data_IF_614432265559
#
_entry.id   IF_614432265559
#
_cell.length_a   1.000
_cell.length_b   1.000
_cell.length_c   1.000
_cell.angle_alpha   90.00
_cell.angle_beta   90.00
_cell.angle_gamma   90.00
#
_symmetry.space_group_name_H-M   'P 1'
#
loop_
_entity.id
_entity.type
_entity.pdbx_description
1 polymer ?
#
# COMPACT_ATOMS: atom_id res chain seq x y z
N UNK A 1 -54.36 -61.96 57.82
CA UNK A 1 -54.95 -61.76 56.17
C UNK A 1 -53.94 -60.79 55.54
N UNK A 2 -53.49 -60.73 54.36
CA UNK A 2 -53.05 -59.70 53.38
C UNK A 2 -51.45 -60.06 53.26
N UNK A 3 -50.88 -59.84 51.73
CA UNK A 3 -49.95 -60.63 51.47
C UNK A 3 -49.29 -60.19 51.13
N UNK A 4 -47.91 -60.95 50.44
CA UNK A 4 -47.01 -60.44 49.94
C UNK A 4 -46.80 -60.65 48.39
N UNK A 5 -46.75 -59.49 47.44
CA UNK A 5 -46.77 -59.80 46.05
C UNK A 5 -45.21 -59.15 45.57
N UNK A 6 -44.55 -60.01 44.57
CA UNK A 6 -44.05 -59.78 43.88
C UNK A 6 -42.81 -58.36 44.26
N UNK A 7 -41.35 -58.57 43.47
CA UNK A 7 -40.73 -57.35 43.43
C UNK A 7 -39.36 -58.10 42.45
N UNK A 8 -39.43 -58.14 41.34
CA UNK A 8 -38.87 -58.77 40.72
C UNK A 8 -39.14 -57.72 38.86
N UNK A 9 -38.78 -56.72 38.62
CA UNK A 9 -38.59 -55.46 37.40
C UNK A 9 -38.78 -54.17 37.73
N UNK A 10 -37.80 -53.79 38.72
CA UNK A 10 -37.70 -52.30 38.44
C UNK A 10 -35.69 -52.08 38.92
N UNK A 11 -34.57 -52.31 37.74
CA UNK A 11 -33.51 -52.41 37.94
C UNK A 11 -32.96 -52.15 36.64
N UNK A 12 -33.83 -52.66 35.27
CA UNK A 12 -33.17 -52.26 34.25
C UNK A 12 -33.56 -50.85 33.86
N UNK A 13 -34.26 -50.35 34.39
CA UNK A 13 -34.51 -48.87 33.46
C UNK A 13 -33.62 -47.75 34.17
N UNK A 14 -33.52 -47.30 35.43
CA UNK A 14 -32.51 -46.64 35.67
C UNK A 14 -30.92 -46.21 35.02
N UNK A 15 -30.82 -47.32 34.28
CA UNK A 15 -29.09 -47.47 33.96
C UNK A 15 -29.19 -46.56 32.48
N UNK A 16 -30.10 -47.06 31.90
CA UNK A 16 -29.96 -46.66 30.27
C UNK A 16 -30.76 -44.90 30.30
N UNK A 17 -30.84 -44.16 31.27
CA UNK A 17 -31.42 -42.56 31.37
C UNK A 17 -30.00 -41.61 31.55
N UNK A 18 -29.06 -42.17 32.47
CA UNK A 18 -28.47 -41.67 32.84
C UNK A 18 -26.78 -41.62 31.61
N UNK A 19 -27.10 -42.55 30.61
CA UNK A 19 -26.13 -42.28 29.81
C UNK A 19 -26.42 -41.80 28.50
N UNK A 20 -27.49 -41.27 28.59
CA UNK A 20 -27.86 -40.74 27.31
C UNK A 20 -27.67 -38.87 27.64
N UNK A 21 -28.04 -38.72 28.87
CA UNK A 21 -27.74 -37.27 29.36
C UNK A 21 -26.01 -36.60 29.14
N UNK A 22 -25.13 -37.90 29.46
CA UNK A 22 -24.16 -37.48 29.44
C UNK A 22 -23.79 -37.42 28.13
N UNK A 23 -24.12 -38.51 27.41
CA UNK A 23 -23.59 -38.35 25.81
C UNK A 23 -23.78 -36.88 25.46
N UNK A 24 -25.41 -36.37 25.71
CA UNK A 24 -26.14 -35.44 25.25
C UNK A 24 -25.08 -33.76 25.31
N UNK A 25 -24.70 -33.97 27.07
CA UNK A 25 -23.99 -32.80 27.78
C UNK A 25 -22.49 -33.30 26.85
N UNK A 26 -21.69 -33.80 26.87
CA UNK A 26 -20.23 -34.37 26.05
C UNK A 26 -20.50 -33.81 24.48
N UNK A 27 -21.48 -34.14 23.74
CA UNK A 27 -21.61 -33.33 22.79
C UNK A 27 -21.96 -31.84 22.30
N UNK A 28 -22.72 -31.42 23.73
CA UNK A 28 -23.02 -29.96 23.29
C UNK A 28 -21.49 -29.24 23.61
N UNK A 29 -20.73 -29.62 24.66
CA UNK A 29 -19.61 -29.38 25.41
C UNK A 29 -18.36 -29.41 24.14
N UNK A 30 -18.61 -30.43 22.98
CA UNK A 30 -17.34 -30.04 22.08
C UNK A 30 -18.26 -29.93 20.68
N UNK A 31 -19.29 -29.81 20.79
CA UNK A 31 -19.87 -28.24 19.79
C UNK A 31 -19.48 -26.91 20.07
N UNK A 32 -19.78 -26.57 21.59
CA UNK A 32 -19.04 -25.20 22.03
C UNK A 32 -17.87 -24.81 21.90
N UNK A 33 -17.15 -25.98 22.19
CA UNK A 33 -15.69 -25.68 22.15
C UNK A 33 -15.34 -25.63 20.25
N UNK A 34 -15.93 -26.29 19.45
CA UNK A 34 -15.71 -25.70 18.04
C UNK A 34 -15.68 -24.71 17.67
N UNK A 35 -17.34 -24.28 17.99
CA UNK A 35 -17.51 -23.11 18.00
C UNK A 35 -16.34 -22.13 18.27
N UNK A 36 -15.92 -22.22 19.34
CA UNK A 36 -15.14 -21.54 19.99
C UNK A 36 -13.72 -21.22 19.05
N UNK A 37 -13.49 -22.47 18.88
CA UNK A 37 -11.92 -22.53 17.91
C UNK A 37 -12.01 -22.13 16.91
N UNK A 38 -13.37 -22.23 16.01
CA UNK A 38 -13.52 -21.38 14.48
C UNK A 38 -13.98 -19.72 14.96
N UNK A 39 -13.95 -19.19 16.17
CA UNK A 39 -14.22 -17.63 16.55
C UNK A 39 -12.86 -17.29 16.40
N UNK A 40 -11.87 -17.84 17.71
CA UNK A 40 -10.44 -17.78 17.29
C UNK A 40 -9.68 -17.82 16.23
N UNK A 41 -9.83 -18.43 15.35
CA UNK A 41 -9.31 -18.69 14.21
C UNK A 41 -9.66 -17.80 13.01
N UNK A 42 -10.96 -17.30 13.27
CA UNK A 42 -11.73 -16.15 13.01
C UNK A 42 -11.23 -15.12 13.43
N UNK A 43 -10.69 -14.40 14.59
CA UNK A 43 -10.11 -13.30 15.27
C UNK A 43 -8.50 -13.41 14.90
N UNK A 44 -7.73 -14.46 14.71
CA UNK A 44 -6.69 -14.85 14.62
C UNK A 44 -6.22 -14.45 13.11
N UNK A 45 -7.30 -14.37 11.94
CA UNK A 45 -7.15 -14.12 10.37
C UNK A 45 -7.30 -12.91 10.50
N UNK A 46 -8.54 -12.31 11.16
CA UNK A 46 -9.13 -10.97 11.20
C UNK A 46 -7.41 -10.30 12.17
N UNK A 47 -7.15 -10.63 13.13
CA UNK A 47 -6.12 -9.85 14.25
C UNK A 47 -4.61 -10.35 13.04
N UNK A 48 -4.58 -11.61 12.18
CA UNK A 48 -3.06 -11.50 11.43
C UNK A 48 -3.79 -10.68 9.69
N UNK A 49 -5.06 -10.12 9.71
CA UNK A 49 -5.35 -9.14 8.68
C UNK A 49 -5.12 -7.81 9.35
N UNK A 50 -5.05 -7.82 10.57
CA UNK A 50 -4.57 -6.16 11.32
C UNK A 50 -3.53 -5.94 11.60
N UNK A 51 -3.16 -6.76 11.92
CA UNK A 51 -1.27 -6.78 11.98
C UNK A 51 -0.52 -6.65 10.57
N UNK A 52 -1.27 -6.83 9.43
CA UNK A 52 -0.99 -6.37 8.36
C UNK A 52 -1.70 -5.21 8.07
N UNK A 53 -1.96 -4.53 8.64
CA UNK A 53 -1.38 -2.70 8.86
C UNK A 53 -0.32 -2.68 8.10
N UNK A 54 0.09 -2.49 6.55
CA UNK A 54 1.42 -3.19 5.88
C UNK A 54 2.27 -1.50 6.13
N UNK A 55 2.91 -2.09 7.11
CA UNK A 55 4.19 -0.82 7.22
C UNK A 55 4.72 -0.43 5.67
N UNK A 56 4.05 0.56 4.92
CA UNK A 56 4.44 1.06 4.21
C UNK A 56 6.16 1.14 3.93
N UNK A 57 6.56 0.55 2.94
CA UNK A 57 7.70 0.56 2.93
C UNK A 57 8.81 1.77 2.12
N UNK A 58 9.35 2.43 2.67
CA UNK A 58 9.69 3.85 1.97
C UNK A 58 10.79 3.52 1.42
N UNK A 59 12.12 3.12 0.22
CA UNK A 59 13.17 3.19 -0.49
C UNK A 59 14.04 4.08 0.41
N UNK A 60 15.23 3.48 1.12
CA UNK A 60 15.70 4.74 1.69
C UNK A 60 16.81 5.96 0.44
N UNK A 61 17.01 4.66 -0.81
CA UNK A 61 17.77 5.61 -2.20
C UNK A 61 16.84 6.59 -2.32
N UNK A 62 15.64 7.17 -2.43
CA UNK A 62 14.56 7.97 -2.79
C UNK A 62 14.01 9.04 -1.39
N UNK A 63 13.69 8.44 -0.17
CA UNK A 63 13.67 8.94 0.52
C UNK A 63 14.81 10.73 1.35
N UNK A 64 13.72 11.69 0.97
CA UNK A 64 14.47 12.86 1.29
C UNK A 64 15.20 13.68 0.09
N UNK A 65 15.14 12.67 -1.08
CA UNK A 65 15.37 13.20 -2.41
C UNK A 65 15.01 13.50 -3.20
N UNK A 66 15.53 14.84 -3.93
CA UNK A 66 14.79 15.79 -5.06
C UNK A 66 15.04 15.13 -6.50
N UNK A 67 14.15 14.99 -7.21
CA UNK A 67 14.42 14.80 -8.57
C UNK A 67 13.97 15.61 -9.61
N UNK A 68 15.24 16.03 -10.61
CA UNK A 68 14.50 17.54 -11.33
C UNK A 68 14.50 16.10 -12.89
N UNK A 69 13.66 16.75 -13.38
CA UNK A 69 13.22 16.16 -14.91
C UNK A 69 13.96 16.11 -16.07
N UNK A 70 14.85 15.38 -16.35
CA UNK A 70 15.66 15.87 -17.69
C UNK A 70 15.25 15.83 -19.03
N UNK A 71 15.90 16.32 -19.95
CA UNK A 71 14.96 16.57 -21.18
C UNK A 71 16.11 16.34 -22.41
N UNK A 72 15.71 15.99 -23.05
CA UNK A 72 16.95 15.80 -24.41
C UNK A 72 16.61 17.41 -25.53
N UNK A 73 17.88 17.97 -25.60
CA UNK A 73 17.73 18.98 -26.55
C UNK A 73 17.88 18.56 -27.85
N UNK A 74 17.89 19.49 -28.74
CA UNK A 74 17.72 19.55 -30.24
C UNK A 74 18.98 18.53 -30.99
N UNK A 75 20.30 18.66 -29.90
CA UNK A 75 21.23 17.60 -30.30
C UNK A 75 21.48 16.65 -29.65
N UNK A 76 20.76 16.29 -29.22
CA UNK A 76 20.70 15.06 -28.32
C UNK A 76 21.14 15.21 -27.48
N UNK A 77 21.57 16.50 -26.86
CA UNK A 77 22.33 16.26 -25.35
C UNK A 77 21.08 16.44 -24.14
N UNK A 78 21.80 15.30 -23.01
CA UNK A 78 20.55 15.07 -21.37
C UNK A 78 21.15 16.81 -20.74
N UNK A 79 19.95 17.75 -20.65
CA UNK A 79 19.95 18.85 -20.02
C UNK A 79 18.63 18.92 -18.87
N UNK A 80 18.69 19.67 -17.74
CA UNK A 80 17.93 20.11 -17.07
C UNK A 80 17.59 21.18 -17.95
N UNK A 81 16.44 21.47 -17.85
CA UNK A 81 15.72 22.94 -19.04
C UNK A 81 14.96 23.77 -17.90
N UNK A 82 14.94 24.21 -17.42
CA UNK A 82 14.27 25.82 -16.73
C UNK A 82 13.19 26.37 -17.76
N UNK A 83 11.80 25.99 -18.29
CA UNK A 83 10.84 27.12 -19.26
C UNK A 83 10.70 28.20 -18.54
N UNK A 84 10.26 29.75 -19.57
CA UNK A 84 9.98 30.48 -19.38
C UNK A 84 8.32 30.31 -18.49
N UNK A 85 8.24 31.35 -17.56
CA UNK A 85 6.95 31.50 -16.61
C UNK A 85 6.60 29.32 -16.03
N UNK A 86 7.89 29.27 -15.83
CA UNK A 86 7.97 28.11 -14.74
C UNK A 86 9.20 27.34 -14.06
N UNK A 87 8.95 26.39 -13.72
CA UNK A 87 10.06 25.61 -13.45
C UNK A 87 10.45 24.20 -13.81
N UNK A 88 11.67 23.47 -13.71
CA UNK A 88 12.07 22.55 -13.99
C UNK A 88 11.19 21.63 -12.66
N UNK A 89 10.12 20.98 -13.60
CA UNK A 89 9.67 19.74 -12.81
C UNK A 89 10.18 19.12 -12.03
N UNK A 90 9.67 18.60 -10.61
CA UNK A 90 10.85 17.83 -9.61
C UNK A 90 9.31 17.01 -9.45
N UNK A 91 10.32 16.33 -8.24
CA UNK A 91 9.80 15.09 -7.37
C UNK A 91 10.79 15.55 -6.02
N UNK A 92 10.20 15.37 -5.17
CA UNK A 92 10.75 15.47 -3.81
C UNK A 92 9.66 14.57 -2.57
N UNK A 93 10.21 13.39 -2.53
CA UNK A 93 10.12 12.12 -1.71
C UNK A 93 10.40 12.45 0.25
N UNK A 94 9.08 12.95 0.84
CA UNK A 94 9.61 13.68 2.25
C UNK A 94 9.17 12.17 2.94
N UNK A 95 9.61 11.13 3.39
CA UNK A 95 9.01 10.11 4.39
C UNK A 95 8.00 9.67 3.72
N UNK A 96 6.61 9.65 4.10
CA UNK A 96 5.19 8.92 3.59
C UNK A 96 4.57 10.22 2.73
N UNK A 97 5.62 11.02 2.24
CA UNK A 97 4.66 12.35 1.35
C UNK A 97 5.45 12.62 0.00
N UNK A 98 4.91 13.04 -0.77
CA UNK A 98 5.62 12.71 -2.00
C UNK A 98 5.21 14.51 -2.93
N UNK A 99 5.70 15.27 -3.02
CA UNK A 99 5.38 16.65 -3.91
C UNK A 99 5.54 16.25 -5.19
N UNK A 100 4.96 16.97 -6.03
CA UNK A 100 5.13 16.85 -7.39
C UNK A 100 5.15 17.71 -7.66
N UNK A 101 6.14 18.66 -8.28
CA UNK A 101 6.25 20.01 -8.76
C UNK A 101 6.51 19.95 -10.34
N UNK A 102 5.17 20.22 -10.93
CA UNK A 102 5.16 20.16 -12.46
C UNK A 102 5.33 21.50 -13.19
N UNK A 103 6.51 22.77 -12.40
CA UNK A 103 6.68 23.38 -12.69
C UNK A 103 6.14 24.57 -12.38
N UNK A 104 4.69 25.07 -12.87
CA UNK A 104 3.68 26.06 -12.08
C UNK A 104 3.10 26.03 -10.84
N UNK A 105 2.76 24.82 -11.14
CA UNK A 105 1.88 23.71 -9.46
C UNK A 105 2.45 22.84 -8.84
N UNK A 106 2.06 22.15 -7.35
CA UNK A 106 2.77 21.22 -6.69
C UNK A 106 1.41 20.61 -5.94
N UNK A 107 1.21 19.14 -6.13
CA UNK A 107 0.73 18.30 -5.84
C UNK A 107 1.48 17.88 -4.31
N UNK A 108 0.73 18.05 -3.32
CA UNK A 108 1.09 17.17 -2.01
C UNK A 108 0.36 16.26 -1.81
N UNK A 109 0.80 14.55 -2.09
CA UNK A 109 0.53 13.10 -2.25
C UNK A 109 1.02 12.33 -1.11
N UNK A 110 -0.60 11.72 -0.66
CA UNK A 110 -0.07 11.43 1.11
C UNK A 110 0.63 9.82 0.63
N UNK A 111 1.38 9.07 0.96
CA UNK A 111 1.86 7.79 0.62
C UNK A 111 1.05 6.95 1.51
N UNK A 112 0.10 5.69 0.75
CA UNK A 112 -0.91 5.00 1.40
C UNK A 112 -0.35 3.83 1.72
N UNK A 113 0.52 2.70 0.24
CA UNK A 113 0.97 1.57 0.39
C UNK A 113 1.79 1.69 -0.56
N UNK A 114 2.49 0.61 -0.65
CA UNK A 114 3.81 0.39 -1.48
C UNK A 114 3.91 -0.81 -1.18
N UNK A 115 4.43 -1.35 -3.18
CA UNK A 115 4.83 -2.80 -3.64
C UNK A 115 6.15 -2.58 -3.99
N UNK A 116 6.97 -3.40 -3.83
CA UNK A 116 8.31 -3.31 -4.33
C UNK A 116 8.53 -4.73 -4.92
N UNK A 117 9.01 -4.26 -6.23
CA UNK A 117 9.67 -5.50 -7.15
C UNK A 117 11.28 -4.98 -7.42
N UNK A 118 11.93 -6.16 -7.14
CA UNK A 118 13.57 -5.90 -7.35
C UNK A 118 13.98 -4.46 -7.64
N UNK A 119 14.35 -3.69 -8.95
CA UNK A 119 14.90 -2.31 -9.19
C UNK A 119 13.60 -1.50 -8.91
N UNK A 120 12.26 -1.64 -9.00
CA UNK A 120 10.84 -1.06 -8.76
C UNK A 120 10.45 -0.66 -7.61
N UNK A 121 9.93 0.32 -7.14
CA UNK A 121 9.41 0.48 -6.11
C UNK A 121 7.74 0.88 -6.23
N UNK A 122 6.46 1.19 -6.39
CA UNK A 122 5.26 1.34 -6.41
C UNK A 122 4.43 2.12 -5.42
N UNK A 123 4.35 3.20 -5.51
CA UNK A 123 3.16 3.89 -4.60
C UNK A 123 1.85 3.93 -5.21
N UNK A 124 1.22 3.43 -3.37
CA UNK A 124 0.15 4.19 -4.06
C UNK A 124 -0.09 5.51 -3.39
N UNK A 125 -0.75 6.56 -3.44
CA UNK A 125 -1.12 7.82 -3.23
C UNK A 125 -2.00 8.39 -3.18
N UNK A 126 -2.46 9.49 -2.71
CA UNK A 126 -3.69 9.94 -2.08
C UNK A 126 -3.37 11.55 -1.90
N UNK A 127 -4.36 12.70 -2.66
CA UNK A 127 -4.78 14.03 -2.16
C UNK A 127 -4.72 14.10 -0.82
N UNK A 128 -4.48 15.07 -0.13
CA UNK A 128 -5.34 15.21 1.07
C UNK A 128 -6.66 15.75 1.10
N UNK A 129 -7.31 14.80 2.00
CA UNK A 129 -9.01 15.27 2.01
C UNK A 129 -9.44 13.80 0.87
N UNK A 130 -8.79 12.97 0.17
CA UNK A 130 -8.94 11.95 -0.76
C UNK A 130 -9.63 10.74 0.43
N UNK A 131 -10.55 10.13 0.00
CA UNK A 131 -11.10 8.82 1.04
C UNK A 131 -11.64 7.90 -0.06
N UNK A 132 -11.87 8.55 -0.98
CA UNK A 132 -12.72 7.24 -2.12
C UNK A 132 -10.93 6.73 -3.08
N UNK A 133 -10.85 5.26 -2.65
CA UNK A 133 -9.89 4.45 -2.89
C UNK A 133 -9.99 4.47 -4.91
N UNK A 134 -11.15 5.08 -5.35
CA UNK A 134 -10.44 5.03 -6.87
C UNK A 134 -10.25 5.76 -7.24
N UNK A 135 -10.02 7.32 -6.55
CA UNK A 135 -8.76 8.05 -6.94
C UNK A 135 -7.70 8.14 -6.84
N UNK A 136 -7.24 7.59 -6.20
CA UNK A 136 -6.03 7.05 -5.53
C UNK A 136 -4.58 6.85 -7.06
N UNK A 137 -3.94 7.58 -6.85
CA UNK A 137 -2.55 7.17 -8.06
C UNK A 137 -1.86 6.39 -8.23
N UNK A 138 -0.78 5.70 -8.81
CA UNK A 138 0.14 5.68 -8.66
C UNK A 138 1.70 6.22 -9.24
N UNK A 139 2.65 5.93 -8.16
CA UNK A 139 3.64 6.27 -8.61
C UNK A 139 4.94 5.15 -8.48
N UNK A 140 5.66 5.15 -9.49
CA UNK A 140 6.51 3.78 -9.77
C UNK A 140 7.98 4.51 -9.66
N UNK A 141 8.91 4.52 -8.90
CA UNK A 141 10.31 4.65 -8.91
C UNK A 141 10.96 3.35 -9.62
N UNK A 142 11.83 3.67 -10.95
CA UNK A 142 12.54 2.52 -11.54
C UNK A 142 14.32 3.03 -11.60
N UNK A 143 14.96 2.35 -10.77
CA UNK A 143 16.91 2.74 -11.01
C UNK A 143 17.23 2.20 -11.96
N UNK A 144 17.82 3.62 -13.05
CA UNK A 144 18.02 2.89 -14.17
C UNK A 144 19.75 3.12 -14.59
N UNK A 145 20.31 3.21 -12.80
CA UNK A 145 21.99 2.91 -12.83
C UNK A 145 22.64 2.57 -11.25
N UNK A 146 23.37 2.24 -11.13
CA UNK A 146 23.72 1.34 -10.21
C UNK A 146 24.28 2.62 -8.91
N UNK A 147 24.41 3.69 -9.52
CA UNK A 147 25.06 4.97 -8.72
C UNK A 147 23.70 5.52 -8.30
N UNK A 148 22.71 5.17 -8.53
CA UNK A 148 20.91 5.81 -8.31
C UNK A 148 21.01 7.29 -8.58
N UNK A 149 21.51 7.51 -9.96
CA UNK A 149 21.95 9.04 -10.51
C UNK A 149 20.56 8.99 -11.34
N UNK A 150 20.00 8.23 -12.15
CA UNK A 150 19.26 8.57 -13.43
C UNK A 150 18.19 7.44 -12.61
N UNK A 151 16.46 8.15 -12.45
CA UNK A 151 15.63 7.34 -12.45
C UNK A 151 14.35 7.24 -13.07
N UNK A 152 14.22 6.18 -13.43
CA UNK A 152 12.36 6.60 -15.11
C UNK A 152 11.36 6.30 -13.59
N UNK A 153 10.87 7.47 -13.97
CA UNK A 153 9.56 7.32 -12.87
C UNK A 153 8.36 7.74 -13.77
N UNK A 154 7.35 7.06 -13.31
CA UNK A 154 5.98 6.96 -13.76
C UNK A 154 4.80 7.10 -12.94
N UNK A 155 3.96 7.56 -13.59
CA UNK A 155 2.48 8.00 -12.74
C UNK A 155 1.31 7.57 -13.73
N UNK A 156 0.58 6.97 -12.85
CA UNK A 156 -0.82 6.36 -13.46
C UNK A 156 -1.50 7.37 -12.41
N UNK A 157 -2.33 8.27 -13.30
CA UNK A 157 -3.94 9.06 -12.42
C UNK A 157 -4.86 7.66 -12.41
N UNK A 158 -5.57 7.97 -11.90
CA UNK A 158 -6.89 7.02 -11.62
C UNK A 158 -7.50 6.78 -12.76
N UNK A 159 -7.99 7.69 -13.83
CA UNK A 159 -8.57 7.87 -15.01
C UNK A 159 -7.35 6.96 -16.21
N UNK A 160 -6.15 7.00 -15.94
CA UNK A 160 -5.42 6.51 -16.90
C UNK A 160 -5.25 4.48 -16.41
N UNK A 161 -5.17 3.59 -17.24
CA UNK A 161 -4.66 2.57 -17.32
C UNK A 161 -3.50 1.95 -17.50
N UNK A 162 -2.47 3.18 -17.90
CA UNK A 162 -1.36 3.00 -18.37
C UNK A 162 -0.49 3.76 -17.35
N UNK A 163 1.12 3.45 -17.06
CA UNK A 163 1.96 4.95 -16.55
C UNK A 163 2.66 5.38 -17.62
N UNK A 164 2.62 6.43 -17.34
CA UNK A 164 3.54 7.71 -17.98
C UNK A 164 4.87 7.62 -17.31
N UNK A 165 5.99 7.53 -18.20
CA UNK A 165 7.47 7.33 -17.66
C UNK A 165 8.35 8.72 -18.18
N UNK A 166 8.52 9.62 -17.28
CA UNK A 166 9.58 10.10 -17.53
C UNK A 166 10.95 10.16 -17.11
N UNK A 167 12.06 10.36 -17.60
CA UNK A 167 13.50 10.21 -16.67
C UNK A 167 13.59 11.41 -16.10
N UNK A 168 14.59 11.21 -14.62
CA UNK A 168 14.54 12.10 -14.09
C UNK A 168 16.32 11.69 -13.34
N UNK A 169 16.94 12.96 -13.05
CA UNK A 169 18.30 12.77 -11.98
C UNK A 169 18.15 13.45 -10.63
N UNK A 170 18.43 12.66 -9.96
CA UNK A 170 18.89 13.07 -8.31
C UNK A 170 19.51 14.44 -8.13
N UNK A 171 19.10 14.67 -7.35
CA UNK A 171 19.34 16.62 -6.93
C UNK A 171 20.68 16.27 -6.46
N UNK A 172 21.47 14.91 -6.24
CA UNK A 172 22.79 14.74 -5.61
C UNK A 172 23.99 15.28 -6.89
N UNK A 173 23.01 14.69 -8.39
CA UNK A 173 24.03 14.87 -8.84
C UNK A 173 23.42 15.99 -10.52
N UNK A 174 22.22 16.77 -10.01
CA UNK A 174 22.52 17.76 -11.16
C UNK A 174 23.03 18.55 -11.42
N UNK A 175 24.34 18.31 -11.32
CA UNK A 175 25.13 19.59 -11.64
C UNK A 175 26.29 18.81 -12.41
N UNK A 176 26.23 17.46 -12.52
CA UNK A 176 26.11 16.27 -13.56
C UNK A 176 26.00 16.72 -15.46
N UNK A 177 25.05 17.22 -15.30
CA UNK A 177 24.36 17.81 -16.52
C UNK A 177 24.37 18.93 -16.92
N UNK A 178 24.23 19.73 -18.11
CA UNK A 178 24.06 21.07 -18.76
C UNK A 178 22.69 21.58 -17.95
N UNK A 179 22.90 23.25 -17.72
CA UNK A 179 21.12 23.60 -17.15
C UNK A 179 21.17 24.71 -18.26
N UNK A 180 19.69 24.53 -18.56
CA UNK A 180 19.50 25.80 -19.70
C UNK A 180 18.23 26.22 -19.36
N UNK A 181 17.90 27.79 -19.16
CA UNK A 181 16.90 28.63 -18.85
C UNK A 181 16.48 29.28 -20.11
N UNK A 182 15.07 28.68 -20.53
CA UNK A 182 14.68 29.87 -21.47
C UNK A 182 14.20 31.13 -21.12
N UNK A 183 14.79 32.33 -22.07
CA UNK A 183 14.56 33.52 -21.58
C UNK A 183 12.62 33.97 -21.84
N UNK A 184 12.01 34.53 -21.15
CA UNK A 184 10.60 35.27 -20.89
C UNK A 184 10.90 36.23 -22.29
N UNK A 185 9.72 36.48 -23.00
CA UNK A 185 9.24 37.51 -23.72
C UNK A 185 8.49 38.14 -22.19
N UNK A 186 9.18 39.23 -22.46
CA UNK A 186 8.38 40.69 -21.54
C UNK A 186 7.32 41.19 -22.18
N UNK A 187 6.58 41.27 -23.19
CA UNK A 187 5.23 41.23 -24.31
C UNK A 187 3.71 40.67 -23.30
N UNK A 188 3.74 41.70 -22.39
CA UNK A 188 2.24 41.74 -22.02
C UNK A 188 1.43 42.77 -22.65
N UNK A 189 0.67 42.26 -23.96
CA UNK A 189 0.03 43.35 -24.34
C UNK A 189 -1.49 43.27 -23.33
#
# INVERSE_FOLDING_TARGET
MKPLFITFMIWVLFACNNQQSNQQQFVSDILTNREFFKQIDTLNKETSKQTSDSLIYIDKNIVNHRFFRINIDKKGDTILFDPCYASIATILMQKKRFIHGYGQETNNLQIISSKKDNEKVIYTVKFDGDTDEKYFEKVSFEKLDNKNKYWRIGYKSYDKNTFEYEIFIDSLYKKTIPYKKEPCSEEYD
#
